data_IF_930512786411
#
_entry.id   IF_930512786411
#
_cell.length_a   1.000
_cell.length_b   1.000
_cell.length_c   1.000
_cell.angle_alpha   90.00
_cell.angle_beta   90.00
_cell.angle_gamma   90.00
#
_symmetry.space_group_name_H-M   'P 1'
#
loop_
_entity.id
_entity.type
_entity.pdbx_description
1 polymer ?
#
# COMPACT_ATOMS: atom_id res chain seq x y z
N UNK A 1 20.03 -26.92 16.48
CA UNK A 1 18.75 -26.33 15.27
C UNK A 1 17.62 -26.44 15.65
N UNK A 2 17.25 -25.17 15.43
CA UNK A 2 15.80 -24.85 16.44
C UNK A 2 14.69 -25.21 15.36
N UNK A 3 13.97 -26.30 16.17
CA UNK A 3 12.72 -26.96 15.49
C UNK A 3 11.68 -25.74 15.07
N UNK A 4 11.93 -24.53 15.69
CA UNK A 4 10.68 -23.44 15.05
C UNK A 4 11.20 -23.49 13.64
N UNK A 5 12.83 -23.14 12.85
CA UNK A 5 13.15 -22.97 11.55
C UNK A 5 12.62 -24.53 11.11
N UNK A 6 12.60 -25.74 11.47
CA UNK A 6 12.27 -26.99 10.67
C UNK A 6 10.58 -26.57 10.38
N UNK A 7 10.13 -26.35 11.47
CA UNK A 7 8.33 -25.97 11.35
C UNK A 7 8.17 -25.22 9.98
N UNK A 8 8.86 -23.89 9.75
CA UNK A 8 9.07 -22.53 8.95
C UNK A 8 9.48 -23.48 7.84
N UNK A 9 10.18 -24.37 7.37
CA UNK A 9 10.58 -24.89 6.37
C UNK A 9 9.78 -25.99 5.93
N UNK A 10 9.12 -26.66 6.68
CA UNK A 10 7.88 -27.35 6.29
C UNK A 10 6.78 -26.64 5.56
N UNK A 11 6.31 -26.09 6.35
CA UNK A 11 5.30 -25.01 6.14
C UNK A 11 5.76 -24.30 4.54
N UNK A 12 7.03 -23.98 3.97
CA UNK A 12 7.32 -23.66 2.96
C UNK A 12 7.31 -24.93 2.07
N UNK A 13 7.83 -25.68 2.11
CA UNK A 13 7.85 -26.56 1.10
C UNK A 13 6.43 -27.45 1.06
N UNK A 14 4.83 -27.57 1.63
CA UNK A 14 3.65 -27.33 1.86
C UNK A 14 3.02 -26.46 0.99
N UNK A 15 3.45 -24.88 1.11
CA UNK A 15 3.05 -24.18 0.39
C UNK A 15 3.50 -24.29 -1.42
N UNK A 16 5.36 -24.51 -1.16
CA UNK A 16 5.85 -24.63 -2.75
C UNK A 16 4.92 -25.89 -3.00
N UNK A 17 4.35 -26.69 -2.87
CA UNK A 17 4.19 -28.18 -3.23
C UNK A 17 2.38 -27.69 -4.12
N UNK A 18 1.32 -27.00 -2.96
CA UNK A 18 0.03 -26.62 -3.68
C UNK A 18 0.43 -25.57 -5.01
N UNK A 19 1.09 -24.91 -5.25
CA UNK A 19 1.50 -23.82 -5.73
C UNK A 19 1.29 -24.27 -6.93
N UNK A 20 2.83 -25.75 -7.31
CA UNK A 20 2.97 -26.04 -8.51
C UNK A 20 2.05 -27.21 -8.43
N UNK A 21 1.20 -27.90 -7.65
CA UNK A 21 0.35 -28.81 -7.89
C UNK A 21 -0.83 -27.65 -9.01
N UNK A 22 -1.21 -27.11 -8.77
CA UNK A 22 -2.12 -25.89 -8.89
C UNK A 22 -1.66 -25.61 -10.47
N UNK A 23 -0.41 -25.43 -10.85
CA UNK A 23 0.11 -24.84 -12.06
C UNK A 23 0.16 -26.19 -12.88
N UNK A 24 0.48 -27.36 -12.75
CA UNK A 24 0.51 -28.27 -13.06
C UNK A 24 -1.52 -28.97 -13.70
N UNK A 25 -2.47 -28.45 -12.81
CA UNK A 25 -3.17 -28.87 -13.20
C UNK A 25 -4.14 -27.25 -13.96
N UNK A 26 -3.71 -26.57 -13.86
CA UNK A 26 -3.83 -25.37 -15.27
C UNK A 26 -2.65 -26.19 -16.65
N UNK A 27 -2.22 -25.68 -16.21
CA UNK A 27 -1.18 -26.59 -17.66
C UNK A 27 -2.04 -27.69 -18.41
N UNK A 28 -2.48 -28.85 -17.64
CA UNK A 28 -3.31 -29.91 -18.06
C UNK A 28 -4.10 -29.75 -18.67
N UNK A 29 -5.32 -28.86 -17.72
CA UNK A 29 -6.19 -28.63 -18.32
C UNK A 29 -6.27 -27.90 -19.50
N UNK A 30 -5.33 -26.25 -19.80
CA UNK A 30 -5.21 -26.00 -20.93
C UNK A 30 -4.45 -26.86 -22.36
N UNK A 31 -3.92 -27.91 -22.05
CA UNK A 31 -3.20 -29.10 -22.86
C UNK A 31 -4.27 -29.79 -23.24
N UNK A 32 -5.57 -30.31 -22.59
CA UNK A 32 -6.60 -30.67 -22.76
C UNK A 32 -7.51 -30.54 -24.05
N UNK A 33 -7.24 -29.11 -23.62
CA UNK A 33 -8.72 -28.42 -24.50
C UNK A 33 -8.34 -28.17 -25.98
N UNK A 34 -9.02 -29.16 -27.07
CA UNK A 34 -8.47 -28.74 -28.13
C UNK A 34 -9.01 -27.47 -28.44
N UNK A 35 -8.51 -26.66 -28.63
CA UNK A 35 -8.54 -24.87 -29.26
C UNK A 35 -8.72 -24.71 -30.76
N UNK A 36 -9.59 -23.87 -31.39
CA UNK A 36 -9.75 -23.78 -33.64
C UNK A 36 -8.30 -22.77 -33.47
N UNK A 37 -7.75 -23.35 -34.56
CA UNK A 37 -6.87 -22.77 -35.21
C UNK A 37 -6.20 -21.54 -35.18
N UNK A 38 -7.70 -20.79 -35.63
CA UNK A 38 -8.18 -19.51 -36.09
C UNK A 38 -8.57 -18.84 -34.91
N UNK A 39 -9.32 -18.80 -33.93
CA UNK A 39 -9.44 -17.81 -32.97
C UNK A 39 -9.30 -18.57 -31.49
N UNK A 40 -8.61 -19.64 -31.39
CA UNK A 40 -7.98 -20.39 -29.47
C UNK A 40 -9.04 -20.24 -29.00
N UNK A 41 -10.27 -20.59 -29.04
CA UNK A 41 -11.39 -21.26 -28.57
C UNK A 41 -11.39 -22.49 -28.51
N UNK A 42 -12.13 -22.94 -27.17
CA UNK A 42 -12.05 -24.37 -27.22
C UNK A 42 -13.15 -25.06 -28.57
N UNK A 43 -12.32 -25.95 -29.24
CA UNK A 43 -13.83 -26.45 -30.12
C UNK A 43 -14.84 -26.86 -29.54
N UNK A 44 -14.95 -27.64 -28.56
CA UNK A 44 -16.06 -28.14 -28.24
C UNK A 44 -17.27 -26.96 -27.38
N UNK A 45 -16.61 -25.48 -27.78
CA UNK A 45 -17.38 -24.42 -27.31
C UNK A 45 -17.90 -24.44 -25.74
N UNK A 46 -17.26 -25.44 -24.90
CA UNK A 46 -17.29 -25.25 -23.38
C UNK A 46 -16.48 -24.37 -22.44
N UNK A 47 -17.03 -23.61 -21.82
CA UNK A 47 -16.21 -22.35 -21.28
C UNK A 47 -15.09 -23.04 -19.98
N UNK A 48 -14.18 -23.29 -20.15
CA UNK A 48 -13.69 -23.87 -18.80
C UNK A 48 -13.21 -23.00 -17.95
N UNK A 49 -13.64 -23.26 -16.80
CA UNK A 49 -12.99 -22.59 -15.25
C UNK A 49 -12.22 -22.97 -14.85
N UNK A 50 -10.63 -21.85 -15.13
CA UNK A 50 -9.90 -22.69 -13.79
C UNK A 50 -10.27 -23.03 -12.56
N UNK A 51 -9.37 -23.54 -11.87
CA UNK A 51 -10.08 -23.97 -10.58
C UNK A 51 -9.27 -22.63 -9.70
N UNK A 52 -10.46 -22.29 -8.93
CA UNK A 52 -10.09 -20.85 -8.04
C UNK A 52 -8.72 -21.48 -6.86
N UNK A 53 -7.86 -20.33 -6.88
CA UNK A 53 -6.72 -20.46 -6.30
C UNK A 53 -7.25 -20.63 -4.53
N UNK A 54 -6.55 -21.23 -3.72
CA UNK A 54 -6.89 -21.38 -2.63
C UNK A 54 -6.70 -19.82 -1.99
N UNK A 55 -7.72 -18.91 -0.88
CA UNK A 55 -7.28 -17.92 -0.06
C UNK A 55 -6.48 -18.46 0.68
N UNK A 56 -5.51 -17.64 0.61
CA UNK A 56 -4.10 -17.89 1.56
C UNK A 56 -4.04 -16.23 3.00
N UNK A 57 -4.06 -16.57 3.76
CA UNK A 57 -3.99 -15.83 5.73
C UNK A 57 -2.38 -14.86 4.59
N UNK A 58 -2.89 -13.74 4.65
CA UNK A 58 -1.73 -12.77 4.14
C UNK A 58 -0.71 -12.77 5.24
N UNK A 59 -0.87 -12.60 6.60
CA UNK A 59 0.16 -12.70 8.15
C UNK A 59 0.90 -13.98 7.74
N UNK A 60 0.64 -14.92 7.47
CA UNK A 60 1.07 -16.43 7.45
C UNK A 60 2.43 -16.64 6.07
N UNK A 61 2.07 -15.58 5.30
CA UNK A 61 3.29 -15.49 4.14
C UNK A 61 4.56 -14.51 4.43
N UNK A 62 5.82 -15.07 3.86
CA UNK A 62 6.69 -14.38 4.00
C UNK A 62 6.64 -12.71 3.25
N UNK A 63 7.62 -11.82 3.49
CA UNK A 63 7.38 -10.85 2.28
C UNK A 63 7.75 -11.26 0.77
N UNK A 64 8.50 -12.89 0.48
CA UNK A 64 9.00 -12.63 -0.54
C UNK A 64 7.90 -13.47 -1.08
N UNK A 65 7.28 -14.45 -0.43
CA UNK A 65 6.04 -15.13 -1.33
C UNK A 65 4.66 -14.00 -1.56
N UNK A 66 4.93 -12.91 -0.92
CA UNK A 66 3.84 -11.92 -1.38
C UNK A 66 4.11 -11.19 -2.94
N UNK A 67 5.78 -10.88 -2.78
CA UNK A 67 6.29 -10.11 -4.01
C UNK A 67 6.16 -11.26 -4.66
N UNK A 68 6.53 -12.30 -4.45
CA UNK A 68 6.25 -13.91 -5.60
C UNK A 68 4.65 -13.95 -6.42
N UNK A 69 3.72 -13.75 -5.58
CA UNK A 69 2.18 -13.50 -5.91
C UNK A 69 2.22 -11.97 -6.53
N UNK A 70 2.49 -11.07 -6.09
CA UNK A 70 2.43 -10.39 -6.92
C UNK A 70 3.17 -9.77 -8.46
N UNK A 71 3.98 -10.73 -8.77
CA UNK A 71 5.22 -10.49 -9.58
C UNK A 71 4.13 -11.34 -10.84
N UNK A 72 3.29 -12.39 -10.25
CA UNK A 72 2.75 -13.03 -11.36
C UNK A 72 1.71 -13.17 -11.19
N UNK A 73 1.06 -11.74 -11.25
CA UNK A 73 -0.24 -11.00 -11.37
C UNK A 73 -1.38 -12.04 -10.92
N UNK A 74 -1.44 -12.90 -9.70
CA UNK A 74 -2.12 -13.66 -8.75
C UNK A 74 -2.01 -13.10 -7.31
N UNK A 75 -2.10 -11.80 -7.21
CA UNK A 75 -2.63 -11.40 -5.87
C UNK A 75 -3.46 -11.07 -5.40
N UNK A 76 -4.05 -10.86 -6.51
CA UNK A 76 -5.73 -10.55 -5.91
C UNK A 76 -6.89 -11.76 -6.19
N UNK A 77 -5.92 -12.86 -6.35
CA UNK A 77 -6.95 -14.18 -6.43
C UNK A 77 -6.71 -14.83 -5.24
N UNK A 78 -5.12 -14.59 -4.60
CA UNK A 78 -4.74 -15.17 -3.61
C UNK A 78 -5.22 -14.53 -1.79
N UNK A 79 -5.17 -13.13 -2.51
CA UNK A 79 -5.33 -12.20 -1.16
C UNK A 79 -6.77 -11.50 -1.73
N UNK A 80 -7.01 -10.44 -0.43
CA UNK A 80 -8.95 -9.64 -0.38
C UNK A 80 -7.96 -8.61 -0.06
N UNK A 81 -8.67 -7.21 -0.04
CA UNK A 81 -8.59 -6.25 0.17
C UNK A 81 -8.83 -6.07 1.40
N UNK A 82 -8.18 -5.35 2.57
CA UNK A 82 -8.35 -5.25 3.99
C UNK A 82 -7.46 -6.71 4.50
N UNK A 83 -6.77 -7.26 3.89
CA UNK A 83 -6.43 -8.39 4.28
C UNK A 83 -4.88 -8.19 5.17
N UNK A 84 -4.84 -8.19 6.62
CA UNK A 84 -3.59 -7.76 6.94
C UNK A 84 -2.26 -8.35 7.47
N UNK A 85 -0.78 -8.08 7.63
CA UNK A 85 0.70 -8.79 7.60
C UNK A 85 1.05 -7.77 9.37
N UNK A 86 1.46 -8.07 10.05
CA UNK A 86 2.35 -7.94 11.13
C UNK A 86 3.64 -7.87 10.88
N UNK A 87 4.42 -6.97 11.17
CA UNK A 87 5.69 -6.88 11.17
C UNK A 87 6.27 -5.95 12.13
N UNK A 88 7.96 -5.71 12.24
CA UNK A 88 8.49 -5.38 13.75
C UNK A 88 9.41 -4.39 13.02
N UNK A 89 9.65 -3.17 13.20
CA UNK A 89 10.61 -2.00 13.39
C UNK A 89 11.30 -2.39 14.24
N UNK A 90 12.85 -1.94 13.82
CA UNK A 90 14.38 -2.29 14.19
C UNK A 90 14.15 -1.64 15.95
N UNK A 91 13.12 -0.62 16.39
CA UNK A 91 12.90 -0.29 17.64
C UNK A 91 11.98 -1.35 18.50
N UNK A 92 11.75 -2.31 17.80
CA UNK A 92 11.11 -3.01 18.64
C UNK A 92 9.18 -2.81 18.41
N UNK A 93 8.92 -1.89 17.83
CA UNK A 93 7.43 -1.67 17.54
C UNK A 93 6.96 -2.75 16.45
N UNK A 94 5.65 -3.33 16.71
CA UNK A 94 4.81 -3.96 15.89
C UNK A 94 3.62 -3.35 15.39
N UNK A 95 3.90 -3.03 13.78
CA UNK A 95 3.12 -2.45 13.12
C UNK A 95 2.28 -3.51 12.00
N UNK A 96 1.19 -3.01 11.72
CA UNK A 96 -0.04 -3.55 11.24
C UNK A 96 0.24 -3.37 9.46
N UNK A 97 0.52 -4.07 8.35
CA UNK A 97 0.24 -3.55 7.03
C UNK A 97 -1.08 -3.96 6.58
N UNK A 98 -1.51 -3.42 5.84
CA UNK A 98 -3.51 -4.08 5.41
C UNK A 98 -3.10 -3.63 3.76
N UNK A 99 -3.16 -4.40 3.42
CA UNK A 99 -3.71 -3.87 1.37
C UNK A 99 -5.03 -3.11 1.46
N UNK A 100 -4.52 -1.89 0.75
CA UNK A 100 -5.46 -1.01 0.35
C UNK A 100 -5.96 -1.31 -0.77
N UNK A 101 -5.40 -1.51 -1.82
CA UNK A 101 -5.48 -1.72 -3.40
C UNK A 101 -4.66 -2.60 -3.97
N UNK A 102 -5.51 -2.80 -5.13
CA UNK A 102 -4.89 -4.33 -5.92
C UNK A 102 -4.34 -3.47 -7.35
N UNK A 103 -3.43 -3.18 -8.16
CA UNK A 103 -3.22 -3.07 -9.26
C UNK A 103 -3.35 -1.54 -9.54
N UNK A 104 -3.33 -0.46 -8.18
CA UNK A 104 -4.09 0.59 -8.44
C UNK A 104 -2.58 1.71 -8.71
N UNK A 105 -1.52 1.35 -8.51
CA UNK A 105 -0.77 2.73 -8.54
C UNK A 105 0.75 2.08 -9.26
N UNK A 106 1.55 3.03 -9.86
CA UNK A 106 2.49 2.84 -11.40
C UNK A 106 3.70 3.22 -10.45
N UNK A 107 4.71 2.41 -10.86
CA UNK A 107 6.37 3.48 -10.62
C UNK A 107 6.42 4.24 -11.23
N UNK A 108 7.95 4.80 -12.11
CA UNK A 108 8.11 6.11 -13.08
C UNK A 108 8.07 5.70 -14.07
N UNK A 109 8.24 4.62 -14.22
CA UNK A 109 8.44 4.07 -15.93
C UNK A 109 6.63 3.61 -16.21
N UNK A 110 5.76 4.09 -15.27
CA UNK A 110 4.16 3.36 -15.41
C UNK A 110 3.93 2.20 -15.69
N UNK A 111 4.63 1.34 -15.02
CA UNK A 111 4.79 -0.09 -14.81
C UNK A 111 3.42 -0.21 -13.71
N UNK A 112 2.47 -1.02 -13.48
CA UNK A 112 1.21 -1.32 -12.58
C UNK A 112 2.46 -2.22 -11.46
N UNK A 113 1.93 -1.59 -9.88
CA UNK A 113 2.52 -2.10 -9.13
C UNK A 113 1.63 -2.84 -8.14
N UNK A 114 1.82 -4.44 -8.45
CA UNK A 114 0.60 -4.87 -7.87
C UNK A 114 -0.59 -5.30 -6.83
N UNK A 115 0.08 -4.36 -5.75
CA UNK A 115 -0.32 -4.56 -3.99
C UNK A 115 0.02 -3.18 -3.83
N UNK A 116 -0.82 -2.17 -3.17
CA UNK A 116 -0.59 -1.62 -2.34
C UNK A 116 -1.24 -1.87 -0.56
N UNK A 117 -0.32 -1.20 0.13
CA UNK A 117 0.00 -1.28 1.39
C UNK A 117 -0.52 0.22 2.50
N UNK A 118 -0.77 0.14 3.48
CA UNK A 118 -1.00 0.93 4.14
C UNK A 118 -0.91 0.43 5.72
N UNK A 119 -0.02 1.01 6.78
CA UNK A 119 -0.17 0.79 8.24
C UNK A 119 -1.37 1.08 8.60
N UNK A 120 -1.84 -0.16 9.29
CA UNK A 120 -3.20 0.41 10.36
C UNK A 120 -2.85 1.54 11.56
N UNK A 121 -1.82 1.08 11.97
CA UNK A 121 -1.23 1.95 13.27
C UNK A 121 -0.63 3.06 12.55
N UNK A 122 -0.56 4.40 13.27
CA UNK A 122 0.54 5.37 13.08
C UNK A 122 1.85 5.39 14.34
N UNK A 123 2.78 5.41 13.33
CA UNK A 123 3.94 5.26 14.33
C UNK A 123 3.58 5.77 15.92
N UNK A 124 4.56 5.46 16.61
CA UNK A 124 4.32 6.15 17.70
C UNK A 124 4.90 7.31 18.56
N UNK A 125 5.57 7.83 17.30
CA UNK A 125 6.25 9.58 17.39
C UNK A 125 5.45 10.44 16.46
N UNK A 126 5.10 11.48 16.92
CA UNK A 126 4.60 12.78 15.74
C UNK A 126 5.77 13.47 14.80
N UNK A 127 5.08 13.71 14.15
CA UNK A 127 6.22 14.38 12.94
C UNK A 127 5.83 15.49 12.55
N UNK A 128 6.28 16.77 12.31
CA UNK A 128 6.10 17.84 11.52
C UNK A 128 6.25 17.08 9.78
N UNK A 129 5.20 17.85 9.06
CA UNK A 129 4.92 18.33 8.02
C UNK A 129 6.26 18.92 7.00
N UNK A 130 6.74 20.18 8.29
CA UNK A 130 7.72 20.82 7.60
C UNK A 130 8.30 21.84 8.76
N UNK A 131 9.65 22.12 9.30
CA UNK A 131 10.12 22.75 10.42
C UNK A 131 9.55 24.06 10.35
N UNK A 132 9.17 24.81 9.25
CA UNK A 132 8.76 26.17 8.87
C UNK A 132 7.82 25.89 8.36
N UNK A 133 6.82 27.43 8.67
CA UNK A 133 5.03 27.37 8.21
C UNK A 133 4.99 27.41 6.71
N UNK A 134 5.39 26.58 6.35
CA UNK A 134 5.18 26.86 4.80
C UNK A 134 4.91 25.30 4.15
N UNK A 135 3.71 25.14 2.80
CA UNK A 135 3.47 24.24 2.27
C UNK A 135 4.23 24.34 0.47
N UNK A 136 4.87 24.62 0.17
CA UNK A 136 5.45 25.46 -0.93
C UNK A 136 6.44 24.26 -1.12
N UNK A 137 6.27 23.55 -2.43
CA UNK A 137 6.62 22.51 -3.07
C UNK A 137 6.07 21.09 -2.24
N UNK A 138 5.04 21.31 -1.99
CA UNK A 138 4.09 20.38 -1.62
C UNK A 138 4.96 19.33 -0.79
N UNK A 139 4.58 17.42 -1.12
CA UNK A 139 4.97 16.81 -0.86
C UNK A 139 6.31 16.37 -1.02
N UNK A 140 6.64 17.01 -2.27
CA UNK A 140 8.06 16.80 -3.17
C UNK A 140 9.45 17.62 -2.27
N UNK A 141 8.97 18.68 -1.47
CA UNK A 141 9.79 19.39 -0.74
C UNK A 141 9.59 19.11 0.94
N UNK A 142 8.72 17.85 1.23
CA UNK A 142 8.04 18.14 2.69
C UNK A 142 9.43 17.34 3.75
N UNK A 143 9.50 18.18 4.70
CA UNK A 143 10.59 16.58 5.74
C UNK A 143 9.90 15.87 6.30
N UNK A 144 8.72 15.23 6.35
CA UNK A 144 8.11 14.07 6.62
C UNK A 144 8.42 13.40 5.26
N UNK A 145 8.52 13.52 4.12
CA UNK A 145 8.75 12.59 2.97
C UNK A 145 10.66 12.41 3.23
N UNK A 146 11.14 13.26 3.72
CA UNK A 146 12.86 12.89 3.50
C UNK A 146 12.62 11.90 4.87
N UNK A 147 12.37 12.45 6.49
CA UNK A 147 12.32 11.31 7.04
C UNK A 147 11.41 10.03 6.92
N UNK A 148 10.52 9.97 6.71
CA UNK A 148 10.06 8.45 5.99
C UNK A 148 11.03 7.66 4.59
N UNK A 149 11.41 8.47 4.02
CA UNK A 149 12.29 7.49 3.13
C UNK A 149 13.85 7.79 2.88
N UNK A 150 14.21 8.38 4.37
CA UNK A 150 15.84 8.24 4.85
C UNK A 150 15.66 7.30 6.29
N UNK A 151 15.05 7.38 6.56
CA UNK A 151 14.88 7.28 8.35
C UNK A 151 14.21 6.05 8.64
N UNK A 152 12.45 6.12 8.46
CA UNK A 152 11.64 5.34 8.83
C UNK A 152 11.88 3.85 7.72
N UNK A 153 12.37 4.17 6.44
CA UNK A 153 12.56 3.08 5.65
C UNK A 153 13.55 2.31 6.63
N UNK A 154 14.52 2.40 6.58
CA UNK A 154 15.50 2.01 7.52
C UNK A 154 15.31 1.09 8.91
N UNK A 155 14.02 1.68 9.20
CA UNK A 155 13.86 0.94 10.78
C UNK A 155 12.65 -0.28 9.90
N UNK A 156 12.33 -0.74 9.11
CA UNK A 156 11.68 -1.69 8.10
C UNK A 156 12.58 -2.99 8.60
N UNK A 157 11.75 -4.30 8.53
CA UNK A 157 12.68 -5.64 8.31
C UNK A 157 13.13 -5.55 6.96
N UNK A 158 14.24 -6.39 6.61
CA UNK A 158 14.97 -6.22 5.89
C UNK A 158 14.52 -7.31 4.86
N UNK A 159 13.95 -8.33 4.83
CA UNK A 159 12.67 -9.02 3.70
C UNK A 159 11.69 -8.07 3.17
N UNK A 160 11.08 -7.19 4.18
CA UNK A 160 10.30 -5.87 3.61
C UNK A 160 10.84 -4.91 2.66
N UNK A 161 11.40 -4.66 3.27
CA UNK A 161 12.53 -3.38 2.51
C UNK A 161 13.52 -4.13 1.08
N UNK A 162 13.49 -5.23 0.82
CA UNK A 162 13.54 -5.99 -0.58
C UNK A 162 12.69 -5.93 -1.51
N UNK A 163 11.51 -5.79 -1.21
CA UNK A 163 10.48 -6.57 -1.56
C UNK A 163 9.37 -4.76 -2.61
N UNK A 164 9.89 -3.90 -1.50
CA UNK A 164 8.96 -2.78 -1.87
C UNK A 164 9.61 -1.82 -2.72
N UNK A 165 8.42 -1.16 -3.80
CA UNK A 165 8.30 -1.02 -4.93
C UNK A 165 8.66 0.47 -4.68
N UNK A 166 9.56 1.87 -5.31
CA UNK A 166 8.77 3.12 -5.53
C UNK A 166 7.76 3.21 -6.07
N UNK A 167 7.10 4.32 -5.73
CA UNK A 167 5.88 4.15 -5.75
C UNK A 167 5.64 6.01 -6.79
N UNK A 168 4.76 5.89 -7.92
CA UNK A 168 4.64 7.21 -8.35
C UNK A 168 3.81 8.24 -7.88
N UNK A 169 3.95 9.25 -6.90
CA UNK A 169 2.82 10.17 -6.36
C UNK A 169 3.07 11.05 -7.03
N UNK A 170 1.07 12.04 -7.31
CA UNK A 170 1.54 13.37 -7.71
C UNK A 170 0.97 13.78 -6.69
N UNK A 171 1.33 15.43 -6.51
CA UNK A 171 0.50 15.81 -5.33
C UNK A 171 0.89 17.80 -5.94
N UNK A 172 -0.26 18.34 -5.72
CA UNK A 172 -0.23 19.63 -5.43
C UNK A 172 1.75 20.26 -5.08
N UNK A 173 2.10 21.01 -5.48
CA UNK A 173 3.38 22.03 -5.10
C UNK A 173 3.01 23.16 -3.79
N UNK A 174 1.89 23.10 -3.99
CA UNK A 174 1.27 23.88 -2.79
C UNK A 174 1.63 25.62 -2.92
N UNK A 175 1.73 26.53 -1.79
CA UNK A 175 2.27 27.67 -2.10
C UNK A 175 1.23 28.54 -3.10
N UNK A 176 0.00 28.47 -2.86
CA UNK A 176 -1.02 29.00 -4.21
C UNK A 176 -0.83 28.35 -5.68
N UNK A 177 -0.26 27.39 -5.57
CA UNK A 177 0.54 26.74 -6.86
C UNK A 177 -0.71 25.71 -7.46
N UNK A 178 -1.00 25.98 -8.95
CA UNK A 178 -1.92 25.27 -9.64
C UNK A 178 -1.26 24.05 -9.78
N UNK A 179 0.38 24.09 -9.86
CA UNK A 179 1.13 23.15 -10.42
C UNK A 179 1.19 21.82 -9.53
N UNK A 180 1.76 20.26 -10.10
CA UNK A 180 1.70 18.92 -9.59
C UNK A 180 3.48 19.54 -9.59
N UNK A 181 3.77 18.44 -8.79
CA UNK A 181 5.26 17.52 -8.68
C UNK A 181 4.69 15.88 -8.49
N UNK A 182 6.09 15.09 -9.26
CA UNK A 182 5.94 13.93 -9.29
C UNK A 182 6.70 13.66 -8.26
N UNK A 183 6.92 12.74 -7.68
CA UNK A 183 7.96 12.03 -6.58
C UNK A 183 7.60 10.13 -7.03
N UNK A 184 8.58 9.40 -6.60
CA UNK A 184 9.01 8.16 -6.73
C UNK A 184 9.69 8.01 -5.30
N UNK A 185 8.28 7.11 -4.44
CA UNK A 185 8.59 7.27 -3.22
C UNK A 185 8.34 5.57 -2.78
N UNK A 186 9.49 4.93 -2.10
CA UNK A 186 9.21 3.58 -1.36
C UNK A 186 8.33 3.66 -0.26
N UNK A 187 7.99 4.86 0.58
CA UNK A 187 7.14 5.12 1.58
C UNK A 187 6.48 6.70 1.36
N UNK A 188 4.92 6.58 1.39
CA UNK A 188 4.53 7.60 1.27
C UNK A 188 3.18 7.53 2.45
N UNK A 189 3.04 8.97 2.22
CA UNK A 189 1.66 9.16 3.21
C UNK A 189 0.36 9.58 2.02
N UNK A 190 -0.73 9.35 2.06
CA UNK A 190 -2.02 8.96 1.48
C UNK A 190 -2.63 10.91 1.35
N UNK A 191 -2.53 11.10 -0.04
CA UNK A 191 -3.55 12.19 -0.68
C UNK A 191 -5.13 12.22 0.39
N UNK A 192 -5.29 13.18 0.65
CA UNK A 192 -6.92 13.70 1.21
C UNK A 192 -7.45 12.93 -0.44
N UNK A 193 -7.53 13.04 -1.63
CA UNK A 193 -8.39 12.11 -2.75
C UNK A 193 -8.23 11.12 -2.51
N UNK A 194 -7.04 9.97 -2.27
CA UNK A 194 -7.28 9.31 -2.04
C UNK A 194 -7.33 7.83 -0.83
N UNK A 195 -7.84 8.73 0.08
CA UNK A 195 -8.54 8.81 1.07
C UNK A 195 -10.11 8.78 1.15
N UNK A 196 -10.51 10.12 0.41
CA UNK A 196 -12.17 10.53 0.57
C UNK A 196 -12.50 10.46 -0.79
N UNK A 197 -11.73 10.18 -1.75
CA UNK A 197 -12.27 9.97 -3.46
C UNK A 197 -12.90 11.26 -4.10
N UNK A 198 -12.44 12.34 -3.36
CA UNK A 198 -12.63 14.08 -3.54
C UNK A 198 -11.68 14.80 -3.08
N UNK A 199 -11.46 15.99 -3.45
CA UNK A 199 -11.09 17.12 -2.82
C UNK A 199 -12.18 17.46 -1.70
N UNK A 200 -11.72 18.42 -0.49
CA UNK A 200 -12.43 18.79 0.51
C UNK A 200 -11.53 20.12 0.60
N UNK A 201 -10.37 19.91 1.37
CA UNK A 201 -9.62 21.04 1.53
C UNK A 201 -7.94 21.46 0.88
N UNK A 202 -7.87 20.28 -0.32
CA UNK A 202 -6.39 19.95 -1.17
C UNK A 202 -6.65 21.03 -2.24
N UNK A 203 -5.67 20.55 -3.20
CA UNK A 203 -6.04 21.33 -4.26
C UNK A 203 -6.48 20.32 -5.69
N UNK A 204 -6.49 18.92 -4.83
CA UNK A 204 -7.41 18.00 -5.70
C UNK A 204 -6.53 17.26 -6.83
N UNK A 205 -7.10 16.48 -7.53
CA UNK A 205 -5.94 16.07 -8.95
C UNK A 205 -4.38 15.44 -7.94
N UNK A 206 -4.55 14.52 -6.77
CA UNK A 206 -3.49 14.02 -6.18
C UNK A 206 -3.42 12.49 -6.07
N UNK A 207 -3.89 11.93 -7.31
CA UNK A 207 -4.15 10.26 -7.00
C UNK A 207 -5.90 9.79 -7.36
N UNK A 208 -6.08 8.89 -7.06
CA UNK A 208 -7.60 8.13 -7.20
C UNK A 208 -7.47 7.40 -6.03
N UNK A 209 -9.08 7.39 -5.55
CA UNK A 209 -10.04 6.71 -4.53
C UNK A 209 -9.25 5.44 -3.99
N UNK A 210 -8.86 5.27 -3.08
CA UNK A 210 -7.89 3.80 -2.68
C UNK A 210 -9.02 3.00 -2.63
N UNK A 211 -9.02 1.32 -3.10
CA UNK A 211 -10.65 0.59 -3.06
C UNK A 211 -11.04 0.45 -1.23
N UNK A 212 -9.88 0.07 -0.21
CA UNK A 212 -10.08 -0.09 0.48
C UNK A 212 -11.04 0.85 1.19
N UNK A 213 -11.08 2.19 1.08
CA UNK A 213 -11.53 3.53 1.50
C UNK A 213 -12.75 3.72 0.70
N UNK A 214 -13.46 3.03 -0.36
CA UNK A 214 -14.61 3.07 -0.82
C UNK A 214 -15.62 2.01 -0.21
N UNK A 215 -14.99 1.26 0.81
CA UNK A 215 -16.09 0.07 1.58
C UNK A 215 -16.89 0.57 2.56
N UNK A 216 -18.18 0.26 2.35
CA UNK A 216 -19.35 0.79 3.40
C UNK A 216 -18.69 0.57 4.74
N UNK A 217 -18.62 1.03 5.71
CA UNK A 217 -18.13 1.12 7.02
C UNK A 217 -16.62 1.40 7.34
N UNK A 218 -16.09 1.61 6.72
CA UNK A 218 -14.35 1.59 6.39
C UNK A 218 -14.20 2.74 7.46
N UNK A 219 -12.96 2.57 8.11
CA UNK A 219 -12.85 3.79 9.73
C UNK A 219 -11.74 4.47 8.58
N UNK A 220 -11.75 5.54 8.85
CA UNK A 220 -10.43 6.59 8.07
C UNK A 220 -9.93 6.71 9.28
N UNK A 221 -10.70 7.07 10.51
CA UNK A 221 -9.35 7.26 11.72
C UNK A 221 -9.14 5.97 11.96
N UNK A 222 -7.24 6.46 12.76
CA UNK A 222 -6.57 5.30 13.10
C UNK A 222 -5.75 5.90 14.69
N UNK A 223 -5.47 4.86 15.12
CA UNK A 223 -4.83 4.53 16.23
C UNK A 223 -3.20 4.44 16.30
N UNK A 224 -2.55 5.18 17.89
CA UNK A 224 -0.98 4.58 17.47
C UNK A 224 -1.61 3.06 18.66
N UNK A 225 -0.42 2.60 18.71
CA UNK A 225 0.10 1.13 18.97
C UNK A 225 -0.88 0.99 20.55
N UNK A 226 -0.72 1.93 21.48
CA UNK A 226 -1.27 2.01 22.75
C UNK A 226 -2.87 1.88 22.61
N UNK A 227 -3.58 2.13 21.12
CA UNK A 227 -4.92 2.39 21.18
C UNK A 227 -5.68 3.32 21.12
N UNK A 228 -4.79 4.65 21.46
CA UNK A 228 -5.18 6.66 21.39
C UNK A 228 -5.45 6.40 20.15
N UNK A 229 -6.66 7.06 19.92
CA UNK A 229 -6.90 8.04 18.52
C UNK A 229 -6.06 8.67 18.12
N UNK A 230 -5.64 8.88 17.03
CA UNK A 230 -4.37 9.84 16.36
C UNK A 230 -5.02 10.88 15.09
N UNK A 231 -3.98 11.65 14.92
CA UNK A 231 -4.72 12.60 13.78
C UNK A 231 -3.37 11.92 12.99
N UNK A 232 -3.60 12.02 11.73
CA UNK A 232 -2.42 11.54 10.68
C UNK A 232 -2.35 12.43 9.77
N UNK A 233 -1.10 13.02 9.31
CA UNK A 233 -1.20 13.60 7.74
C UNK A 233 -0.99 13.40 6.33
N UNK A 234 -1.47 14.14 5.65
CA UNK A 234 -2.06 13.59 4.54
C UNK A 234 -0.86 14.26 3.80
N UNK A 235 -0.34 14.22 2.35
CA UNK A 235 0.38 14.49 1.52
C UNK A 235 -0.09 15.85 1.11
N UNK A 236 -1.36 15.90 1.32
CA UNK A 236 -1.65 17.51 0.10
C UNK A 236 -1.44 18.63 1.28
N UNK A 237 -1.39 18.97 0.21
CA UNK A 237 -1.12 20.83 0.95
C UNK A 237 -2.62 21.43 0.89
N UNK A 238 -2.69 22.19 2.02
CA UNK A 238 -4.32 22.79 1.49
C UNK A 238 -4.18 23.71 0.12
N UNK A 239 -5.23 23.69 0.15
CA UNK A 239 -5.70 24.73 -1.10
C UNK A 239 -5.56 26.44 -1.30
N UNK A 240 -5.60 26.42 -0.22
CA UNK A 240 -6.23 28.03 0.02
C UNK A 240 -4.72 28.90 1.44
N UNK A 241 -4.27 28.02 1.99
CA UNK A 241 -2.98 28.78 2.14
C UNK A 241 -1.81 28.39 2.30
N UNK A 242 -0.77 29.10 2.42
CA UNK A 242 0.80 28.87 1.86
C UNK A 242 1.75 28.25 3.12
N UNK A 243 0.89 27.99 4.05
CA UNK A 243 1.66 27.12 5.70
C UNK A 243 1.40 25.93 6.02
N UNK A 244 0.01 25.33 5.35
CA UNK A 244 -0.96 24.13 5.99
C UNK A 244 -1.01 23.06 4.81
N UNK A 245 -1.33 21.65 5.48
CA UNK A 245 -0.92 20.48 5.09
C UNK A 245 -2.48 19.80 5.57
N UNK A 246 -3.02 19.28 4.61
CA UNK A 246 -4.33 18.49 5.15
C UNK A 246 -3.79 17.42 6.03
N UNK A 247 -4.69 16.63 7.12
CA UNK A 247 -4.86 15.75 7.89
C UNK A 247 -6.14 15.00 7.83
N UNK A 248 -5.87 14.03 8.92
CA UNK A 248 -7.37 12.80 9.18
C UNK A 248 -7.05 13.45 10.59
N UNK A 249 -8.32 13.66 10.89
CA UNK A 249 -8.07 13.85 12.53
C UNK A 249 -8.82 12.16 13.13
N UNK A 250 -8.65 12.30 14.73
CA UNK A 250 -8.96 10.82 14.95
C UNK A 250 -10.37 10.35 15.14
N UNK A 251 -11.34 10.73 14.45
CA UNK A 251 -12.66 10.46 14.25
C UNK A 251 -12.58 10.51 12.84
N UNK A 252 -11.72 10.25 12.05
CA UNK A 252 -11.67 10.15 10.95
C UNK A 252 -11.85 11.30 9.56
N UNK A 253 -12.52 12.11 10.01
CA UNK A 253 -12.88 13.37 9.16
C UNK A 253 -11.51 14.42 8.82
N UNK A 254 -11.97 15.03 7.49
CA UNK A 254 -10.67 15.37 6.41
C UNK A 254 -10.48 16.74 7.53
N UNK A 255 -9.26 17.11 7.89
CA UNK A 255 -9.00 18.88 8.50
C UNK A 255 -7.78 18.91 7.52
N UNK A 256 -7.14 19.97 8.29
CA UNK A 256 -6.05 20.96 7.95
C UNK A 256 -5.05 21.67 8.91
N UNK A 257 -4.05 21.95 8.97
CA UNK A 257 -3.32 22.25 9.83
C UNK A 257 -2.05 22.95 9.52
N UNK A 258 -1.11 24.04 10.35
CA UNK A 258 0.04 24.51 9.95
C UNK A 258 1.09 23.25 9.98
N UNK A 259 1.97 23.26 8.92
CA UNK A 259 3.00 22.58 8.58
C UNK A 259 4.04 22.38 9.53
N UNK A 260 4.17 22.99 10.99
CA UNK A 260 4.66 23.09 11.80
C UNK A 260 4.04 22.16 12.98
N UNK A 261 2.95 22.24 12.96
CA UNK A 261 2.57 21.32 13.98
C UNK A 261 3.12 19.71 14.19
N UNK A 262 2.81 18.81 14.98
CA UNK A 262 3.41 17.23 14.79
C UNK A 262 1.67 16.47 15.19
N UNK A 263 1.94 15.94 14.12
CA UNK A 263 0.94 14.43 14.36
C UNK A 263 1.73 12.65 13.82
N UNK A 264 0.84 12.40 14.37
CA UNK A 264 0.78 10.66 13.79
C UNK A 264 1.07 10.91 11.87
N UNK A 265 1.72 9.58 11.56
CA UNK A 265 1.50 9.15 10.58
C UNK A 265 1.71 7.75 10.33
N UNK A 266 0.72 7.40 9.21
CA UNK A 266 0.31 6.28 8.83
C UNK A 266 0.98 6.17 7.50
N UNK A 267 2.17 5.16 6.99
CA UNK A 267 2.74 5.01 5.77
C UNK A 267 1.93 3.94 4.74
N UNK A 268 1.89 4.67 3.52
CA UNK A 268 1.87 3.15 2.46
C UNK A 268 2.81 3.23 1.90
N UNK A 269 2.98 2.00 0.91
CA UNK A 269 4.20 1.30 0.25
C UNK A 269 3.56 0.51 -0.31
N UNK A 270 4.25 0.11 -1.83
CA UNK A 270 4.16 -1.20 -2.77
C UNK A 270 4.72 -2.19 -2.62
N UNK A 271 4.43 -2.99 -2.83
CA UNK A 271 5.13 -4.67 -3.59
C UNK A 271 4.33 -5.21 -4.78
#
# INVERSE_FOLDING_TARGET
>A
MDKNVFSQLAAEFDRMERTITYQKEVISTMQKTPTCPCCKVPADGRIYTLPELPKMKLDDCSWAEIAMYAQSGMADKVFAQGDTKKFTLSNGTVMTARIIDFNHDTDKENNILPITFETVETLNDDFQMNPEYTNKGGWQNSQLRKVLNNSVIEMLPADLRKVIKPCLKKTSLGGNSEKYGLTSDPLFVLSEQEIFGRKIYSHGGEGHWYGWYRQENTEYGKCKQNGERDWRWERSPFGGITGIFCYVNGSGGANYNDATDSYGVSFGFCV
#
